data_IF_306146903855
#
_entry.id   IF_306146903855
#
_cell.length_a   1.000
_cell.length_b   1.000
_cell.length_c   1.000
_cell.angle_alpha   90.00
_cell.angle_beta   90.00
_cell.angle_gamma   90.00
#
_symmetry.space_group_name_H-M   'P 1'
#
loop_
_entity.id
_entity.type
_entity.pdbx_description
1 polymer ?
#
# COMPACT_ATOMS: atom_id res chain seq x y z
N UNK A 1 -23.23 12.39 20.89
CA UNK A 1 -21.68 12.52 21.51
C UNK A 1 -21.73 13.84 21.44
N UNK A 2 -21.16 13.66 22.53
CA UNK A 2 -20.44 15.38 22.73
C UNK A 2 -19.77 15.65 21.65
N UNK A 3 -19.64 17.25 20.98
CA UNK A 3 -18.58 17.95 20.74
C UNK A 3 -17.39 18.45 20.93
N UNK A 4 -16.22 17.54 20.78
CA UNK A 4 -14.78 18.39 21.55
C UNK A 4 -14.59 19.92 21.56
N UNK A 5 -14.45 20.69 22.74
CA UNK A 5 -14.18 21.68 23.16
C UNK A 5 -13.42 22.08 22.40
N UNK A 6 -12.93 23.89 21.76
CA UNK A 6 -12.08 24.16 20.63
C UNK A 6 -10.69 23.98 21.41
N UNK A 7 -10.69 24.28 22.58
CA UNK A 7 -9.27 24.11 23.34
C UNK A 7 -8.95 22.37 23.54
N UNK A 8 -9.30 21.27 22.94
CA UNK A 8 -9.13 19.83 23.08
C UNK A 8 -8.55 19.96 22.25
N UNK A 9 -8.88 20.68 20.85
CA UNK A 9 -8.75 20.75 19.71
C UNK A 9 -7.41 21.36 19.58
N UNK A 10 -7.36 22.53 19.81
CA UNK A 10 -6.13 23.43 20.22
C UNK A 10 -4.82 22.86 20.37
N UNK A 11 -5.05 21.75 21.86
CA UNK A 11 -4.27 20.85 22.45
C UNK A 11 -3.48 19.81 21.94
N UNK A 12 -4.51 19.00 20.87
CA UNK A 12 -4.14 18.28 19.97
C UNK A 12 -3.73 18.91 18.46
N UNK A 13 -3.41 20.13 18.12
CA UNK A 13 -3.26 20.61 17.36
C UNK A 13 -1.45 21.10 17.40
N UNK A 14 -0.86 21.26 19.26
CA UNK A 14 -0.05 22.05 19.77
C UNK A 14 0.76 20.96 20.10
N UNK A 15 0.42 19.84 20.05
CA UNK A 15 1.11 18.55 20.88
C UNK A 15 2.35 18.64 19.82
N UNK A 16 3.67 18.39 20.60
CA UNK A 16 5.10 18.53 19.59
C UNK A 16 4.81 17.66 19.12
N UNK A 17 5.58 17.72 17.91
CA UNK A 17 5.38 16.62 16.47
C UNK A 17 6.67 16.11 17.54
N UNK A 18 6.41 14.94 17.99
CA UNK A 18 7.83 13.87 17.98
C UNK A 18 8.25 13.34 16.58
N UNK A 19 9.89 14.15 16.72
CA UNK A 19 10.62 13.92 15.75
C UNK A 19 10.88 12.63 15.10
N UNK A 20 9.87 12.15 14.06
CA UNK A 20 9.92 10.97 13.39
C UNK A 20 11.07 11.15 12.83
N UNK A 21 12.00 10.16 13.22
CA UNK A 21 13.34 9.44 12.84
C UNK A 21 12.55 8.61 11.38
N UNK A 22 12.95 9.20 10.42
CA UNK A 22 12.71 8.13 9.13
C UNK A 22 13.24 7.60 8.79
N UNK A 23 14.09 6.50 9.57
CA UNK A 23 14.59 5.70 9.21
C UNK A 23 14.28 4.42 9.17
N UNK A 24 14.60 4.05 7.88
CA UNK A 24 14.55 2.87 6.90
C UNK A 24 14.87 1.55 7.83
N UNK A 25 13.39 0.61 8.19
CA UNK A 25 14.13 -0.24 8.98
C UNK A 25 14.91 -1.65 8.55
N UNK A 26 16.07 -1.57 9.09
CA UNK A 26 16.86 -2.99 8.73
C UNK A 26 16.44 -4.24 8.74
N UNK A 27 17.13 -4.92 7.91
CA UNK A 27 16.51 -6.38 7.92
C UNK A 27 16.56 -6.89 9.33
N UNK A 28 16.00 -8.00 10.09
CA UNK A 28 16.19 -8.77 10.71
C UNK A 28 17.29 -9.27 10.69
N UNK A 29 18.00 -9.49 12.29
CA UNK A 29 19.17 -10.28 12.35
C UNK A 29 19.23 -11.71 12.02
N UNK A 30 19.87 -12.51 11.31
CA UNK A 30 19.24 -14.11 11.47
C UNK A 30 18.48 -13.90 10.12
N UNK A 31 18.27 -13.09 9.13
CA UNK A 31 17.55 -13.27 7.96
C UNK A 31 18.06 -14.15 6.86
N UNK A 32 17.74 -15.01 5.86
CA UNK A 32 18.98 -15.34 4.71
C UNK A 32 19.19 -14.38 4.64
N UNK A 33 20.09 -13.87 3.55
CA UNK A 33 20.40 -12.91 2.33
C UNK A 33 19.36 -12.74 1.58
N UNK A 34 18.95 -13.95 0.51
CA UNK A 34 17.90 -13.69 -0.52
C UNK A 34 16.65 -12.94 0.33
N UNK A 35 16.31 -13.43 1.43
CA UNK A 35 15.21 -12.74 1.59
C UNK A 35 15.39 -11.42 2.79
N UNK A 36 16.64 -10.93 3.09
CA UNK A 36 16.87 -9.93 3.34
C UNK A 36 17.39 -8.69 2.33
N UNK A 37 17.53 -9.22 0.77
CA UNK A 37 17.50 -8.39 -0.43
C UNK A 37 15.77 -7.72 -0.72
N UNK A 38 15.31 -8.95 -0.69
CA UNK A 38 13.90 -8.36 -0.77
C UNK A 38 13.36 -7.76 -0.22
N UNK A 39 13.61 -7.74 1.34
CA UNK A 39 13.68 -6.20 2.17
C UNK A 39 13.88 -5.48 2.01
N UNK A 40 15.32 -4.75 1.73
CA UNK A 40 15.57 -3.61 1.48
C UNK A 40 15.05 -3.14 0.41
N UNK A 41 14.35 -3.80 -0.76
CA UNK A 41 13.56 -3.66 -1.79
C UNK A 41 12.10 -3.00 -1.79
N UNK A 42 11.63 -3.79 -0.54
CA UNK A 42 10.38 -3.43 -0.25
C UNK A 42 10.52 -2.35 0.33
N UNK A 43 11.38 -1.94 1.46
CA UNK A 43 11.44 -1.06 2.50
C UNK A 43 11.96 0.57 1.56
N UNK A 44 12.61 0.24 0.34
CA UNK A 44 13.48 1.14 -0.83
C UNK A 44 11.86 1.95 -1.13
N UNK A 45 11.38 0.53 -2.07
CA UNK A 45 10.17 1.31 -2.91
C UNK A 45 8.81 1.76 -1.89
N UNK A 46 8.96 1.81 -0.50
CA UNK A 46 7.68 2.51 -0.59
C UNK A 46 8.28 4.08 0.39
N UNK A 47 7.23 5.03 1.02
CA UNK A 47 7.74 5.55 2.13
C UNK A 47 8.32 5.25 3.51
N UNK A 48 9.24 6.26 4.03
CA UNK A 48 9.83 5.69 5.53
C UNK A 48 9.19 5.27 6.57
N UNK A 49 7.89 5.89 6.38
CA UNK A 49 6.54 5.57 7.68
C UNK A 49 5.91 4.84 7.37
N UNK A 50 5.90 4.24 5.73
CA UNK A 50 4.89 2.67 5.62
C UNK A 50 5.00 1.87 6.44
N UNK A 51 6.32 1.11 7.09
CA UNK A 51 6.52 0.22 7.89
C UNK A 51 6.59 0.62 9.36
N UNK A 52 5.70 0.17 10.20
CA UNK A 52 5.42 0.44 11.81
C UNK A 52 6.33 -0.63 12.33
N UNK A 53 7.02 -0.68 13.48
CA UNK A 53 7.19 -1.90 14.02
C UNK A 53 6.77 -2.73 14.41
N UNK A 54 4.93 -2.59 14.39
CA UNK A 54 4.39 -3.59 14.47
C UNK A 54 3.94 -4.53 13.63
N UNK A 55 4.35 -3.97 12.06
CA UNK A 55 4.09 -4.61 10.79
C UNK A 55 5.96 -5.63 10.62
N UNK A 56 6.67 -4.90 11.31
CA UNK A 56 8.27 -5.81 10.44
C UNK A 56 8.36 -7.45 10.60
N UNK A 57 7.04 -7.91 11.74
CA UNK A 57 7.22 -9.24 11.78
C UNK A 57 6.26 -9.81 10.60
N UNK A 58 5.71 -9.53 10.15
CA UNK A 58 4.42 -9.66 8.69
C UNK A 58 5.64 -9.26 7.38
N UNK A 59 6.45 -8.13 7.69
CA UNK A 59 6.81 -7.87 5.97
C UNK A 59 8.34 -9.29 6.39
N UNK A 60 9.00 -9.23 7.63
CA UNK A 60 9.58 -10.57 7.43
C UNK A 60 8.70 -11.86 6.99
N UNK A 61 8.13 -12.24 6.97
CA UNK A 61 7.24 -13.50 6.57
C UNK A 61 6.89 -13.07 5.17
N UNK A 62 6.77 -11.83 4.63
CA UNK A 62 6.09 -11.76 3.38
C UNK A 62 7.79 -12.01 2.78
N UNK A 63 8.80 -11.34 3.09
CA UNK A 63 9.86 -11.53 2.45
C UNK A 63 10.74 -13.12 2.64
N UNK A 64 10.79 -13.91 3.62
CA UNK A 64 10.67 -15.23 3.60
C UNK A 64 10.17 -15.89 2.25
N UNK A 65 8.85 -15.63 2.43
CA UNK A 65 7.95 -16.26 1.26
C UNK A 65 8.25 -15.91 -0.61
N UNK A 66 8.49 -14.72 -0.42
CA UNK A 66 8.86 -14.10 -1.57
C UNK A 66 10.45 -15.06 -1.90
N UNK A 67 11.20 -15.48 -0.94
CA UNK A 67 12.86 -15.50 -1.68
C UNK A 67 12.35 -17.28 -1.35
N UNK A 68 11.77 -17.95 -1.02
CA UNK A 68 10.99 -18.85 -1.03
C UNK A 68 10.37 -19.55 -2.79
N UNK A 69 9.83 -18.18 -2.60
CA UNK A 69 9.29 -18.49 -4.67
C UNK A 69 10.10 -18.80 -5.31
N UNK A 70 11.13 -17.78 -5.32
CA UNK A 70 12.21 -17.60 -6.31
C UNK A 70 12.88 -18.77 -5.96
N UNK A 71 13.30 -19.23 -5.01
CA UNK A 71 14.32 -20.79 -5.04
C UNK A 71 13.22 -22.09 -5.54
N UNK A 72 11.99 -21.75 -5.34
CA UNK A 72 11.47 -22.88 -5.71
C UNK A 72 11.14 -22.77 -7.90
N UNK A 73 10.70 -22.07 -7.99
CA UNK A 73 10.94 -21.28 -9.62
C UNK A 73 12.19 -21.59 -9.93
N UNK A 74 13.57 -21.82 -9.51
CA UNK A 74 15.09 -21.95 -9.81
C UNK A 74 14.95 -23.45 -9.82
N UNK A 75 14.64 -24.36 -8.96
CA UNK A 75 14.47 -25.81 -8.79
C UNK A 75 13.19 -26.75 -9.69
N UNK A 76 12.17 -25.51 -9.99
CA UNK A 76 11.65 -26.40 -11.00
C UNK A 76 12.04 -26.28 -12.69
N UNK A 77 12.92 -24.96 -13.13
CA UNK A 77 13.26 -24.98 -14.12
C UNK A 77 14.54 -25.89 -14.44
N UNK A 78 15.30 -26.34 -13.39
CA UNK A 78 16.06 -28.02 -13.41
C UNK A 78 15.37 -28.60 -14.08
N UNK A 79 14.14 -29.43 -12.86
CA UNK A 79 13.52 -30.39 -13.20
C UNK A 79 13.06 -30.76 -13.94
N UNK A 80 12.40 -30.09 -15.09
CA UNK A 80 11.58 -29.59 -16.17
C UNK A 80 10.02 -30.65 -16.00
N UNK A 81 9.40 -29.93 -17.05
CA UNK A 81 8.00 -30.63 -17.20
C UNK A 81 8.13 -32.14 -17.36
N UNK A 82 7.23 -32.92 -16.79
CA UNK A 82 6.68 -34.07 -16.88
C UNK A 82 6.94 -35.37 -15.66
N UNK A 83 7.75 -34.52 -14.95
CA UNK A 83 8.45 -35.59 -13.64
C UNK A 83 7.34 -35.64 -12.48
N UNK A 84 6.73 -36.71 -11.30
CA UNK A 84 6.08 -36.28 -10.57
C UNK A 84 6.44 -35.25 -9.56
N UNK A 85 8.00 -35.03 -9.03
CA UNK A 85 8.17 -34.23 -8.65
C UNK A 85 7.74 -32.61 -8.80
N UNK A 86 8.21 -32.44 -9.93
CA UNK A 86 7.14 -31.04 -10.56
C UNK A 86 6.05 -30.97 -10.50
N UNK A 87 5.44 -31.54 -10.25
CA UNK A 87 3.91 -31.19 -9.75
C UNK A 87 3.74 -30.80 -8.51
N UNK A 88 4.82 -31.91 -7.82
CA UNK A 88 4.67 -31.54 -5.76
C UNK A 88 5.21 -30.21 -5.91
N UNK A 89 6.13 -29.79 -6.36
CA UNK A 89 6.74 -28.43 -6.55
C UNK A 89 6.29 -27.22 -6.59
N UNK A 90 5.15 -27.68 -8.03
CA UNK A 90 4.63 -26.49 -8.64
C UNK A 90 3.36 -26.07 -7.49
N UNK A 91 2.91 -26.91 -6.89
CA UNK A 91 1.63 -26.92 -6.05
C UNK A 91 2.30 -26.08 -4.91
N UNK A 92 3.29 -26.37 -4.33
CA UNK A 92 4.26 -25.55 -3.12
C UNK A 92 4.40 -24.48 -4.05
N UNK A 93 4.58 -23.64 -4.82
CA UNK A 93 5.14 -22.66 -5.19
C UNK A 93 3.89 -22.18 -5.25
N UNK A 94 2.77 -22.65 -5.82
CA UNK A 94 1.26 -21.60 -6.18
C UNK A 94 0.90 -21.54 -4.36
N UNK A 95 1.37 -22.46 -3.76
CA UNK A 95 0.86 -22.41 -1.97
C UNK A 95 1.43 -21.14 -1.54
N UNK A 96 2.92 -21.13 -1.62
CA UNK A 96 3.75 -20.53 -1.00
C UNK A 96 3.51 -19.00 -1.62
N UNK A 97 3.33 -18.86 -3.05
CA UNK A 97 3.08 -17.05 -3.38
C UNK A 97 1.53 -17.11 -3.43
N UNK A 98 0.67 -17.64 -2.71
CA UNK A 98 -0.56 -17.62 -2.55
C UNK A 98 -0.53 -16.37 -1.00
N UNK A 99 0.01 -17.24 -0.51
CA UNK A 99 0.74 -16.79 0.91
C UNK A 99 1.02 -15.24 0.95
N UNK A 100 2.65 -15.07 -0.11
CA UNK A 100 3.05 -13.90 -0.12
C UNK A 100 1.95 -12.83 -0.47
N UNK A 101 1.31 -13.01 -1.46
CA UNK A 101 0.03 -12.31 -1.76
C UNK A 101 -0.74 -11.95 -0.98
N UNK A 102 -1.16 -13.03 0.10
CA UNK A 102 -1.94 -12.82 1.29
C UNK A 102 -1.01 -11.29 2.29
N UNK A 103 0.39 -11.62 2.68
CA UNK A 103 0.57 -10.71 3.32
C UNK A 103 0.93 -8.92 2.27
N UNK A 104 1.71 -9.51 1.04
CA UNK A 104 1.46 -8.34 0.83
C UNK A 104 0.58 -7.55 0.38
N UNK A 105 -1.00 -7.90 0.01
CA UNK A 105 -2.44 -7.12 0.50
C UNK A 105 -2.14 -6.98 1.99
N UNK A 106 -1.68 -7.78 3.01
CA UNK A 106 -2.32 -6.89 4.27
C UNK A 106 -1.05 -5.46 4.31
N UNK A 107 0.07 -6.25 4.38
CA UNK A 107 0.98 -4.76 3.66
C UNK A 107 0.58 -3.32 3.06
N UNK A 108 -0.56 -3.82 2.46
CA UNK A 108 -0.91 -2.60 1.37
C UNK A 108 0.56 -2.20 0.12
N UNK A 109 1.13 -3.27 -0.31
CA UNK A 109 1.78 -3.14 -1.22
C UNK A 109 1.54 -3.01 -2.64
N UNK A 110 0.12 -3.70 -2.56
CA UNK A 110 -0.12 -3.76 -3.93
C UNK A 110 -0.73 -2.68 -4.33
N UNK A 111 -0.75 -2.00 -5.42
CA UNK A 111 -1.16 -0.99 -6.63
C UNK A 111 -2.87 -0.26 -5.84
N UNK A 112 -3.74 -1.95 -5.72
CA UNK A 112 -5.36 -1.73 -5.07
C UNK A 112 -5.19 -1.30 -3.97
N UNK A 113 -4.25 -1.93 -3.01
CA UNK A 113 -4.54 -1.51 -1.37
C UNK A 113 -3.86 -0.17 -1.15
N UNK A 114 -2.95 0.41 -2.09
CA UNK A 114 -2.62 1.70 -1.41
C UNK A 114 -3.51 2.54 -2.57
N UNK A 115 -4.55 2.42 -3.57
CA UNK A 115 -5.46 3.38 -3.81
C UNK A 115 -6.79 3.36 -2.74
N UNK A 116 -7.06 2.14 -2.24
CA UNK A 116 -7.93 2.45 -0.95
C UNK A 116 -7.53 3.42 0.08
N UNK A 117 -6.31 3.16 0.42
CA UNK A 117 -5.50 3.40 1.67
C UNK A 117 -6.25 5.34 1.22
N UNK A 118 -5.18 5.94 0.53
CA UNK A 118 -6.06 7.07 -0.30
C UNK A 118 -6.96 7.70 -0.34
N UNK A 119 -8.48 6.29 -0.59
CA UNK A 119 -9.79 6.89 -0.60
C UNK A 119 -10.32 7.16 0.99
N UNK A 120 -9.84 6.27 1.62
CA UNK A 120 -9.88 6.39 3.57
C UNK A 120 -8.81 7.73 4.15
N UNK A 121 -7.95 8.20 3.55
CA UNK A 121 -7.41 8.94 3.92
C UNK A 121 -7.69 10.38 3.77
N UNK A 122 -8.61 10.90 4.03
CA UNK A 122 -8.86 12.55 3.78
C UNK A 122 -7.36 13.18 4.56
N UNK A 123 -6.64 13.41 3.50
CA UNK A 123 -5.77 14.10 3.81
C UNK A 123 -6.33 15.45 4.61
N UNK A 124 -5.73 16.24 5.19
CA UNK A 124 -6.55 17.39 5.73
C UNK A 124 -5.60 18.68 5.18
N UNK A 125 -4.97 18.50 4.33
CA UNK A 125 -4.05 19.23 4.25
C UNK A 125 -4.43 19.33 2.25
N UNK A 126 -5.30 18.43 1.50
CA UNK A 126 -5.46 18.43 0.50
C UNK A 126 -6.37 19.31 0.68
N UNK A 127 -6.48 20.65 -0.09
CA UNK A 127 -7.14 21.97 -0.31
C UNK A 127 -7.87 21.12 -1.56
N UNK A 128 -9.08 20.93 -0.99
CA UNK A 128 -10.51 20.65 -1.68
C UNK A 128 -10.75 21.84 -2.64
N UNK A 129 -9.97 21.75 -3.82
CA UNK A 129 -10.16 23.07 -4.69
C UNK A 129 -11.79 23.49 -4.53
N UNK A 130 -12.22 24.75 -5.56
CA UNK A 130 -13.84 25.09 -5.16
C UNK A 130 -14.74 23.78 -5.70
N UNK A 131 -15.52 23.18 -4.95
CA UNK A 131 -16.45 22.64 -5.67
C UNK A 131 -17.41 22.94 -6.92
N UNK A 132 -17.67 22.00 -7.46
CA UNK A 132 -17.99 22.36 -8.90
C UNK A 132 -19.11 22.80 -8.27
N UNK A 133 -19.85 23.52 -7.44
CA UNK A 133 -21.32 24.30 -7.25
C UNK A 133 -20.78 25.58 -6.51
N UNK A 134 -19.53 25.78 -6.19
CA UNK A 134 -19.05 26.81 -5.73
C UNK A 134 -18.67 27.91 -6.46
N UNK A 135 -18.89 27.65 -7.93
CA UNK A 135 -18.86 28.87 -8.81
C UNK A 135 -19.86 29.38 -9.26
N UNK A 136 -19.95 30.49 -8.97
CA UNK A 136 -21.14 31.65 -9.28
C UNK A 136 -21.48 31.28 -10.57
N UNK A 137 -23.35 30.21 -10.94
CA UNK A 137 -24.06 30.38 -12.25
C UNK A 137 -23.31 31.60 -12.83
N UNK A 138 -22.82 31.55 -13.77
CA UNK A 138 -22.98 33.30 -15.32
C UNK A 138 -24.08 32.72 -15.77
N UNK A 139 -25.24 33.06 -15.33
CA UNK A 139 -26.46 32.76 -16.59
C UNK A 139 -26.00 34.08 -17.52
N UNK A 140 -24.95 33.61 -17.90
CA UNK A 140 -24.92 34.58 -19.58
C UNK A 140 -24.57 33.76 -20.89
N UNK A 141 -25.28 32.58 -21.01
CA UNK A 141 -25.94 31.96 -21.97
C UNK A 141 -26.90 32.54 -22.56
N UNK A 142 -26.52 33.75 -23.68
CA UNK A 142 -28.27 34.26 -24.54
C UNK A 142 -28.62 32.57 -24.89
N UNK A 143 -29.95 33.22 -24.58
CA UNK A 143 -30.91 31.77 -25.27
C UNK A 143 -30.83 31.67 -26.44
N UNK A 144 -30.44 30.61 -26.94
CA UNK A 144 -30.43 29.90 -27.69
C UNK A 144 -32.05 29.66 -28.45
N UNK A 145 -32.32 30.24 -29.56
CA UNK A 145 -33.88 30.19 -29.77
C UNK A 145 -33.86 28.66 -29.69
N UNK A 146 -35.02 28.09 -29.44
CA UNK A 146 -35.72 26.39 -29.45
C UNK A 146 -35.56 26.66 -31.16
N UNK A 147 -35.48 25.51 -31.45
CA UNK A 147 -35.58 25.21 -33.10
C UNK A 147 -36.96 24.59 -33.50
N UNK A 148 -38.07 24.99 -32.80
CA UNK A 148 -39.31 24.01 -32.82
C UNK A 148 -40.01 25.57 -33.20
N UNK A 149 -39.78 26.89 -32.85
CA UNK A 149 -40.38 28.13 -33.09
C UNK A 149 -40.51 28.53 -34.87
N UNK A 150 -40.43 27.40 -34.91
CA UNK A 150 -40.72 27.70 -36.95
C UNK A 150 -41.41 26.87 -37.64
#
# INVERSE_FOLDING_TARGET
>A
MPRKSANEINHLANSPAVPWTHERPDPPQGMPEAAAAVWRDAVSSMKARHFSKETHALLARYCHAMAECERLETELDRIGVGLPSYDRLSQRLNSTASTALAFARALRLTPKSNLESRADGRDPHRTIGPKPWDFPYEDDTPSKPRLWER
#
